data_IF_803461735099
#
_entry.id   IF_803461735099
#
_cell.length_a   1.000
_cell.length_b   1.000
_cell.length_c   1.000
_cell.angle_alpha   90.00
_cell.angle_beta   90.00
_cell.angle_gamma   90.00
#
_symmetry.space_group_name_H-M   'P 1'
#
loop_
_entity.id
_entity.type
_entity.pdbx_description
1 polymer ?
#
# COMPACT_ATOMS: atom_id res chain seq x y z
N UNK A 1 -6.71 -7.24 15.15
CA UNK A 1 -7.11 -5.92 14.96
C UNK A 1 -7.78 -5.90 13.31
N UNK A 2 -8.04 -4.31 13.19
CA UNK A 2 -7.87 -3.99 12.43
C UNK A 2 -7.66 -2.50 12.33
N UNK A 3 -7.26 -1.78 11.43
CA UNK A 3 -6.53 -0.12 10.87
C UNK A 3 -7.71 0.71 11.60
N UNK A 4 -7.58 2.00 12.23
CA UNK A 4 -8.29 2.80 13.07
C UNK A 4 -9.28 3.45 11.73
N UNK A 5 -8.73 3.61 10.85
CA UNK A 5 -10.11 4.00 9.51
C UNK A 5 -10.43 2.83 8.70
N UNK A 6 -10.21 1.46 9.07
CA UNK A 6 -10.88 0.30 8.35
C UNK A 6 -12.35 0.17 8.23
N UNK A 7 -12.83 0.51 9.46
CA UNK A 7 -14.33 0.66 9.37
C UNK A 7 -14.76 2.08 8.57
N UNK A 8 -14.29 2.70 8.34
CA UNK A 8 -14.41 4.53 7.70
C UNK A 8 -14.35 4.57 6.04
N UNK A 9 -13.66 3.53 5.60
CA UNK A 9 -13.56 3.11 4.07
C UNK A 9 -14.24 1.95 3.60
N UNK A 10 -13.99 1.06 4.03
CA UNK A 10 -14.71 -0.85 4.01
C UNK A 10 -16.50 -0.16 4.31
N UNK A 11 -17.20 -0.94 3.37
CA UNK A 11 -18.33 -0.03 3.15
C UNK A 11 -19.21 -0.81 2.20
N UNK A 12 -20.37 -0.63 1.72
CA UNK A 12 -21.11 -0.79 0.71
C UNK A 12 -21.13 0.16 -0.62
N UNK A 13 -21.43 -0.32 -1.63
CA UNK A 13 -21.52 0.76 -2.87
C UNK A 13 -22.55 0.24 -3.70
N UNK A 14 -23.57 0.45 -4.39
CA UNK A 14 -24.42 0.72 -5.41
C UNK A 14 -23.89 0.63 -6.73
N UNK A 15 -24.55 -0.66 -7.63
CA UNK A 15 -24.12 -1.03 -8.65
C UNK A 15 -25.04 -0.18 -9.63
N UNK A 16 -24.59 -0.02 -11.02
CA UNK A 16 -26.03 0.51 -11.95
C UNK A 16 -27.57 -0.53 -12.05
N UNK A 17 -27.49 -1.52 -11.87
CA UNK A 17 -28.01 -2.70 -11.61
C UNK A 17 -28.93 -2.55 -10.40
N UNK A 18 -28.12 -1.39 -9.50
CA UNK A 18 -29.08 -1.64 -7.98
C UNK A 18 -28.64 -2.15 -6.70
N UNK A 19 -28.23 -3.56 -7.49
CA UNK A 19 -27.64 -4.15 -6.57
C UNK A 19 -26.54 -3.83 -5.46
N UNK A 20 -26.42 -3.97 -4.50
CA UNK A 20 -25.05 -3.57 -3.13
C UNK A 20 -24.22 -4.54 -3.20
N UNK A 21 -22.58 -3.84 -3.04
CA UNK A 21 -21.67 -4.57 -3.11
C UNK A 21 -20.69 -4.56 -2.13
N UNK A 22 -20.12 -5.16 -1.13
CA UNK A 22 -18.68 -4.80 -0.51
C UNK A 22 -18.09 -3.81 -1.96
N UNK A 23 -17.38 -2.54 -0.88
CA UNK A 23 -17.28 -2.18 -1.89
C UNK A 23 -15.08 -2.22 -2.17
N UNK A 24 -14.71 -2.98 -1.96
CA UNK A 24 -13.84 -3.99 -1.89
C UNK A 24 -13.64 -5.36 -2.46
N UNK A 25 -15.07 -5.62 -2.72
CA UNK A 25 -15.37 -6.99 -3.55
C UNK A 25 -14.86 -6.56 -5.35
N UNK A 26 -14.43 -7.63 -5.82
CA UNK A 26 -15.34 -7.54 -7.35
C UNK A 26 -16.40 -8.05 -7.56
N UNK A 27 -17.64 -7.13 -7.80
CA UNK A 27 -18.97 -7.39 -8.17
C UNK A 27 -19.15 -8.36 -9.23
N UNK A 28 -18.41 -8.97 -10.04
CA UNK A 28 -18.48 -9.77 -10.47
C UNK A 28 -17.89 -11.38 -10.15
N UNK A 29 -17.56 -11.67 -9.08
CA UNK A 29 -16.63 -12.90 -8.19
C UNK A 29 -17.80 -13.43 -6.98
N UNK A 30 -18.44 -14.14 -6.99
CA UNK A 30 -19.04 -14.13 -6.04
C UNK A 30 -18.22 -14.75 -4.62
N UNK A 31 -17.04 -15.58 -4.43
CA UNK A 31 -15.89 -15.51 -3.34
C UNK A 31 -15.88 -13.99 -3.38
N UNK A 32 -15.56 -13.36 -4.01
CA UNK A 32 -14.69 -11.62 -3.43
C UNK A 32 -15.99 -11.31 -2.72
N UNK A 33 -17.17 -11.22 -3.32
CA UNK A 33 -18.19 -10.59 -2.57
C UNK A 33 -18.68 -11.20 -1.02
N UNK A 34 -18.70 -12.53 -1.14
CA UNK A 34 -18.84 -13.32 -0.40
C UNK A 34 -17.61 -12.90 1.38
N UNK A 35 -16.28 -13.03 0.88
CA UNK A 35 -15.19 -12.58 1.78
C UNK A 35 -15.22 -11.54 2.04
N UNK A 36 -15.76 -10.47 1.10
CA UNK A 36 -16.05 -8.84 1.79
C UNK A 36 -16.73 -8.87 2.57
N UNK A 37 -18.29 -9.47 2.52
CA UNK A 37 -19.65 -9.81 3.27
C UNK A 37 -19.15 -9.59 4.67
N UNK A 38 -18.17 -11.02 4.74
CA UNK A 38 -17.90 -11.50 6.05
C UNK A 38 -16.84 -10.19 6.45
N UNK A 39 -16.07 -10.11 5.83
CA UNK A 39 -15.34 -9.14 6.95
C UNK A 39 -15.85 -7.30 6.99
N UNK A 40 -16.48 -7.06 6.67
CA UNK A 40 -17.97 -5.84 6.60
C UNK A 40 -18.31 -6.72 7.96
N UNK A 41 -19.10 -7.73 8.35
CA UNK A 41 -19.60 -8.15 9.67
C UNK A 41 -18.47 -8.48 10.61
N UNK A 42 -17.44 -8.48 10.62
CA UNK A 42 -16.51 -8.69 11.38
C UNK A 42 -16.64 -7.27 11.96
N UNK A 43 -15.83 -6.00 10.58
CA UNK A 43 -15.94 -5.05 11.10
C UNK A 43 -17.21 -4.29 11.93
N UNK A 44 -18.46 -4.97 12.07
CA UNK A 44 -19.26 -4.38 12.64
C UNK A 44 -19.98 -3.07 11.30
N UNK A 45 -19.66 -3.27 10.27
CA UNK A 45 -20.47 -2.29 9.14
C UNK A 45 -21.59 -2.71 8.97
N UNK A 46 -22.64 -1.89 9.03
CA UNK A 46 -24.11 -1.75 8.98
C UNK A 46 -24.30 -3.08 7.33
N UNK A 47 -24.96 -3.75 7.09
CA UNK A 47 -25.39 -4.90 6.04
C UNK A 47 -26.05 -3.61 4.90
N UNK A 48 -25.67 -3.72 3.97
CA UNK A 48 -27.21 -3.42 2.85
C UNK A 48 -27.26 -1.81 2.44
N UNK A 49 -26.25 -1.00 3.37
CA UNK A 49 -26.70 0.32 3.64
C UNK A 49 -25.64 0.85 3.17
N UNK A 50 -25.49 2.07 2.30
CA UNK A 50 -24.19 2.96 2.06
C UNK A 50 -24.50 4.27 2.69
N UNK A 51 -23.17 3.98 3.12
CA UNK A 51 -23.07 4.99 4.67
C UNK A 51 -23.21 5.88 3.85
N UNK A 52 -23.33 8.21 4.29
CA UNK A 52 -23.29 8.92 3.68
C UNK A 52 -21.96 9.39 2.95
N UNK A 53 -21.37 8.84 3.97
CA UNK A 53 -19.60 9.36 3.72
C UNK A 53 -18.77 8.80 2.87
N UNK A 54 -19.33 7.33 2.42
CA UNK A 54 -18.98 6.25 1.47
C UNK A 54 -18.06 7.67 0.43
N UNK A 55 -16.90 7.02 0.26
CA UNK A 55 -15.56 7.84 -1.01
C UNK A 55 -16.38 6.94 -2.36
N UNK A 56 -16.30 7.81 -3.22
CA UNK A 56 -16.48 7.80 -4.58
C UNK A 56 -15.51 7.24 -5.33
N UNK A 57 -14.10 7.47 -4.96
CA UNK A 57 -12.70 6.80 -5.48
C UNK A 57 -12.08 6.15 -3.95
N UNK A 58 -12.10 4.90 -3.57
CA UNK A 58 -11.48 4.68 -2.37
C UNK A 58 -9.73 4.66 -2.42
N UNK A 59 -9.31 4.35 -3.90
CA UNK A 59 -7.42 3.94 -3.79
C UNK A 59 -6.87 5.74 -3.51
N UNK A 60 -7.48 6.95 -3.72
CA UNK A 60 -6.90 7.89 -3.54
C UNK A 60 -7.15 8.48 -1.73
N UNK A 61 -8.31 7.63 -1.35
CA UNK A 61 -8.54 7.74 -0.06
C UNK A 61 -8.22 6.89 1.45
N UNK A 62 -7.86 5.41 0.57
CA UNK A 62 -6.84 4.51 1.11
C UNK A 62 -5.17 5.35 1.39
N UNK A 63 -5.03 6.12 0.12
CA UNK A 63 -3.23 6.52 0.41
C UNK A 63 -3.58 8.16 1.31
N UNK A 64 -4.28 8.55 1.32
CA UNK A 64 -4.94 9.98 2.87
C UNK A 64 -4.60 9.30 3.92
N UNK A 65 -5.46 8.10 4.23
CA UNK A 65 -5.61 7.66 4.97
C UNK A 65 -4.45 6.95 5.90
N UNK A 66 -3.83 6.43 5.07
CA UNK A 66 -2.20 5.68 5.84
C UNK A 66 -1.29 6.84 5.73
N UNK A 67 -1.25 7.96 5.07
CA UNK A 67 -0.39 9.24 5.18
C UNK A 67 -0.94 9.83 6.79
N UNK A 68 -1.98 9.82 6.63
CA UNK A 68 -2.48 10.54 8.00
C UNK A 68 -1.94 9.83 9.07
N UNK A 69 -2.39 8.32 9.14
CA UNK A 69 -2.11 7.58 10.02
C UNK A 69 -0.60 7.37 10.35
N UNK A 70 0.24 6.85 9.52
CA UNK A 70 1.74 7.50 9.44
C UNK A 70 2.21 8.32 10.23
N UNK A 71 1.42 9.49 9.82
CA UNK A 71 1.90 10.79 10.35
C UNK A 71 1.96 10.72 11.68
N UNK A 72 0.90 10.59 12.40
CA UNK A 72 0.66 10.66 13.70
C UNK A 72 1.35 8.98 14.33
N UNK A 73 1.32 7.98 14.15
CA UNK A 73 1.94 7.03 14.78
C UNK A 73 3.06 6.81 14.83
N UNK A 74 4.18 6.93 13.75
CA UNK A 74 5.23 6.76 13.46
C UNK A 74 6.48 7.99 14.70
N UNK A 75 5.88 9.32 14.26
CA UNK A 75 6.54 10.15 15.67
C UNK A 75 6.32 9.40 16.86
N UNK A 76 4.95 9.10 17.12
CA UNK A 76 4.95 8.62 18.54
C UNK A 76 6.07 6.94 18.75
N UNK A 77 5.67 6.55 17.77
CA UNK A 77 6.87 5.57 17.98
C UNK A 77 8.55 5.91 17.86
N UNK A 78 8.72 6.51 17.29
CA UNK A 78 10.43 7.04 18.01
C UNK A 78 10.47 8.52 17.49
N UNK A 79 10.07 9.33 18.80
CA UNK A 79 10.89 10.37 18.95
C UNK A 79 11.84 11.64 18.41
N UNK A 80 12.82 10.51 18.40
CA UNK A 80 14.23 10.57 18.44
C UNK A 80 14.16 11.32 16.89
N UNK A 81 14.11 10.92 15.54
CA UNK A 81 14.27 11.03 14.52
C UNK A 81 13.08 12.28 14.01
N UNK A 82 13.70 12.96 13.04
CA UNK A 82 12.57 13.94 12.29
C UNK A 82 11.91 13.77 11.35
N UNK A 83 11.21 12.84 11.56
CA UNK A 83 10.12 12.18 10.50
C UNK A 83 9.48 13.01 9.33
N UNK A 84 8.97 12.65 8.14
CA UNK A 84 8.67 13.54 7.04
C UNK A 84 7.77 12.65 6.14
N UNK A 85 6.43 12.53 6.63
CA UNK A 85 5.40 11.32 5.63
C UNK A 85 5.04 12.78 4.88
N UNK A 86 4.68 12.14 3.30
CA UNK A 86 4.03 12.88 2.45
C UNK A 86 3.37 11.86 1.83
N UNK A 87 2.28 12.42 1.12
CA UNK A 87 1.56 11.90 0.00
C UNK A 87 2.15 12.23 -1.45
N UNK A 88 2.14 10.94 -2.40
CA UNK A 88 3.36 11.23 -4.17
C UNK A 88 4.18 12.54 -4.18
N UNK A 89 4.90 12.00 -2.79
CA UNK A 89 6.17 13.22 -3.36
C UNK A 89 7.04 11.95 -3.98
N UNK A 90 8.14 12.89 -5.03
CA UNK A 90 9.02 12.04 -5.74
C UNK A 90 10.22 11.51 -5.18
N UNK A 91 10.50 10.22 -5.37
CA UNK A 91 12.10 10.42 -5.27
C UNK A 91 12.69 11.12 -5.23
N UNK A 92 12.91 11.30 -6.30
CA UNK A 92 14.06 12.21 -6.64
C UNK A 92 14.20 13.32 -5.60
N UNK A 93 13.35 13.56 -4.78
CA UNK A 93 13.44 14.51 -3.71
C UNK A 93 14.30 14.06 -2.52
N UNK A 94 14.54 13.00 -2.13
CA UNK A 94 15.13 12.71 -1.49
C UNK A 94 16.41 12.01 -1.50
N UNK A 95 17.68 12.03 -0.80
CA UNK A 95 19.15 11.87 -0.98
C UNK A 95 19.26 10.88 -1.87
N UNK A 96 18.74 9.30 -1.48
CA UNK A 96 19.50 8.00 -2.57
C UNK A 96 18.93 8.36 -3.81
N UNK A 97 18.18 9.07 -4.03
CA UNK A 97 17.43 9.33 -5.81
C UNK A 97 17.62 10.44 -6.13
N UNK A 98 18.36 11.59 -5.47
CA UNK A 98 18.66 12.85 -5.86
C UNK A 98 19.32 12.73 -7.40
N UNK A 99 19.74 12.37 -7.70
CA UNK A 99 20.89 12.54 -9.23
C UNK A 99 19.93 12.28 -10.46
N UNK A 100 18.56 10.81 -9.95
CA UNK A 100 17.42 11.00 -11.17
C UNK A 100 16.71 12.38 -11.15
N UNK A 101 16.42 13.35 -10.58
CA UNK A 101 16.09 14.65 -10.95
C UNK A 101 17.05 15.47 -11.93
N UNK A 102 18.49 14.86 -11.76
CA UNK A 102 19.51 15.59 -12.91
C UNK A 102 19.66 15.08 -13.93
N UNK A 103 18.75 13.51 -14.02
CA UNK A 103 18.75 12.79 -15.07
C UNK A 103 17.83 13.08 -16.05
N UNK A 104 16.66 13.65 -15.47
CA UNK A 104 15.67 13.81 -15.99
C UNK A 104 15.76 15.50 -16.44
N UNK A 105 16.27 16.39 -16.37
CA UNK A 105 16.92 17.61 -16.80
C UNK A 105 17.53 16.90 -17.98
N UNK A 106 18.40 16.17 -18.05
CA UNK A 106 19.19 15.76 -19.11
C UNK A 106 18.57 15.29 -20.36
N UNK A 107 17.83 14.36 -19.61
CA UNK A 107 17.05 13.00 -20.71
C UNK A 107 15.83 14.29 -21.41
N UNK A 108 15.49 15.13 -20.78
CA UNK A 108 14.71 16.25 -21.35
C UNK A 108 14.85 17.14 -22.26
N UNK A 109 16.30 17.31 -22.43
CA UNK A 109 17.18 18.08 -23.09
C UNK A 109 17.83 17.67 -25.08
N UNK A 110 17.04 16.59 -24.69
CA UNK A 110 17.74 15.09 -25.67
C UNK A 110 16.11 14.33 -26.58
N UNK A 111 15.90 14.40 -27.42
CA UNK A 111 14.70 13.32 -27.77
C UNK A 111 15.16 12.29 -27.83
N UNK A 112 16.33 11.90 -28.41
CA UNK A 112 17.01 10.62 -28.42
C UNK A 112 16.86 10.01 -27.08
N UNK A 113 17.33 10.68 -25.70
CA UNK A 113 17.33 9.80 -24.67
C UNK A 113 16.12 9.94 -24.07
N UNK A 114 15.29 10.96 -24.33
CA UNK A 114 13.83 10.83 -23.74
C UNK A 114 12.80 9.75 -24.57
N UNK A 115 13.27 9.16 -25.94
CA UNK A 115 12.58 7.64 -26.41
C UNK A 115 12.70 6.69 -25.99
N UNK A 116 14.29 6.81 -25.91
CA UNK A 116 15.43 5.54 -25.46
C UNK A 116 14.84 5.10 -23.92
N UNK A 117 15.29 6.28 -23.03
CA UNK A 117 15.33 6.07 -21.41
C UNK A 117 13.66 6.27 -21.09
N UNK A 118 12.56 7.00 -21.25
CA UNK A 118 11.31 7.54 -20.69
C UNK A 118 11.44 8.29 -19.08
N UNK A 119 10.31 7.87 -18.74
CA UNK A 119 10.63 8.56 -17.41
C UNK A 119 10.28 7.45 -16.35
N UNK A 120 10.24 6.42 -16.67
CA UNK A 120 9.71 5.29 -15.27
C UNK A 120 10.68 5.43 -14.22
N UNK A 121 11.51 5.84 -14.05
CA UNK A 121 12.63 6.39 -13.08
C UNK A 121 12.20 7.20 -11.85
N UNK A 122 11.37 8.18 -12.42
CA UNK A 122 10.41 9.07 -11.47
C UNK A 122 9.46 8.70 -10.82
N UNK A 123 9.82 8.44 -9.84
CA UNK A 123 8.74 7.11 -9.08
C UNK A 123 8.19 7.98 -8.08
N UNK A 124 6.86 8.01 -8.03
CA UNK A 124 6.29 8.68 -7.15
C UNK A 124 5.27 7.56 -5.97
N UNK A 125 5.94 7.09 -5.35
CA UNK A 125 5.17 6.02 -3.90
C UNK A 125 3.62 6.80 -3.46
N UNK A 126 2.96 6.06 -3.29
CA UNK A 126 1.65 6.85 -2.88
C UNK A 126 2.07 7.25 -1.40
N UNK A 127 2.38 6.61 -0.70
CA UNK A 127 3.16 7.41 0.47
C UNK A 127 4.69 7.00 0.69
N UNK A 128 5.31 7.94 1.14
CA UNK A 128 6.49 8.63 1.02
C UNK A 128 6.75 8.74 3.05
N UNK A 129 8.24 7.90 3.53
CA UNK A 129 8.69 8.29 4.57
C UNK A 129 9.71 8.78 4.55
N UNK A 130 10.43 9.71 5.27
CA UNK A 130 11.61 10.02 4.88
C UNK A 130 11.86 10.50 6.67
N UNK A 131 13.34 10.62 6.67
CA UNK A 131 13.73 11.16 8.10
C UNK A 131 14.66 12.06 7.22
N UNK A 132 14.25 13.48 7.98
CA UNK A 132 15.39 14.66 8.13
C UNK A 132 16.88 14.47 8.55
N UNK A 133 17.62 14.84 8.35
CA UNK A 133 18.66 15.06 9.30
C UNK A 133 18.88 16.60 9.45
N UNK A 134 19.90 17.09 9.88
CA UNK A 134 20.33 18.33 10.42
C UNK A 134 20.25 19.26 9.39
N UNK A 135 19.42 20.16 8.83
CA UNK A 135 19.22 20.82 7.83
C UNK A 135 20.32 21.76 6.96
N UNK A 136 21.14 22.06 8.20
CA UNK A 136 22.54 22.82 7.76
C UNK A 136 23.59 21.64 7.52
N UNK A 137 23.20 20.38 7.27
CA UNK A 137 24.55 19.79 7.20
C UNK A 137 24.02 18.49 5.79
N UNK A 138 22.53 17.81 5.39
CA UNK A 138 22.18 17.14 5.19
C UNK A 138 20.50 17.88 4.80
N UNK A 139 20.43 18.75 3.81
CA UNK A 139 19.73 19.67 3.81
C UNK A 139 17.88 18.64 2.88
N UNK A 140 18.48 17.44 2.25
CA UNK A 140 17.89 16.55 1.45
C UNK A 140 17.55 15.20 2.43
N UNK A 141 16.28 15.01 2.77
CA UNK A 141 15.72 13.86 3.74
C UNK A 141 16.39 12.70 3.05
N UNK A 142 16.71 11.45 3.72
CA UNK A 142 16.45 9.98 3.73
C UNK A 142 15.15 9.72 3.62
N UNK A 143 14.92 8.71 2.10
CA UNK A 143 14.05 8.12 1.80
C UNK A 143 14.16 6.62 2.90
N UNK A 144 13.00 6.56 3.88
CA UNK A 144 12.87 5.57 4.87
C UNK A 144 12.31 4.47 4.23
N UNK A 145 11.01 4.52 4.25
CA UNK A 145 10.16 3.95 3.49
C UNK A 145 9.47 4.30 2.44
N UNK A 146 8.73 3.40 1.29
CA UNK A 146 7.87 3.64 0.27
C UNK A 146 6.67 2.82 0.27
N UNK A 147 5.21 3.29 0.59
CA UNK A 147 4.32 2.83 0.55
C UNK A 147 3.41 2.52 -0.78
N UNK A 148 3.39 1.63 -1.46
CA UNK A 148 2.20 1.29 -2.61
C UNK A 148 1.04 1.21 -1.90
N UNK A 149 -0.13 1.54 -2.29
CA UNK A 149 -1.41 1.84 -1.56
C UNK A 149 -2.77 1.25 -2.75
N UNK A 150 -2.83 -0.37 -2.40
CA UNK A 150 -3.77 -1.03 -3.27
C UNK A 150 -5.37 -1.52 -3.06
N UNK A 151 -6.45 -0.36 -2.75
CA UNK A 151 -7.51 -0.73 -2.68
C UNK A 151 -7.65 -2.14 -3.23
N UNK A 152 -8.28 -2.79 -4.03
CA UNK A 152 -7.80 -3.75 -4.33
C UNK A 152 -6.97 -4.10 -5.38
N UNK A 153 -6.95 -5.57 -5.67
CA UNK A 153 -6.29 -5.92 -6.28
C UNK A 153 -6.50 -6.86 -7.75
N UNK A 154 -5.74 -6.34 -8.90
CA UNK A 154 -5.81 -7.07 -10.15
C UNK A 154 -4.18 -7.65 -10.19
N UNK A 155 -4.28 -8.72 -10.78
CA UNK A 155 -3.06 -9.73 -11.17
C UNK A 155 -1.74 -8.50 -12.15
N UNK A 156 -2.43 -8.45 -12.99
CA UNK A 156 -2.22 -7.65 -14.03
C UNK A 156 -1.95 -5.90 -13.60
N UNK A 157 -2.62 -5.65 -12.78
CA UNK A 157 -2.23 -4.07 -12.38
C UNK A 157 -1.61 -3.94 -11.09
N UNK A 158 -1.29 -5.18 -10.40
CA UNK A 158 -0.09 -4.99 -9.26
C UNK A 158 1.11 -5.22 -9.82
N UNK A 159 1.63 -5.71 -10.24
CA UNK A 159 3.13 -5.66 -11.38
C UNK A 159 3.45 -4.42 -11.70
N UNK A 160 2.79 -3.03 -11.55
CA UNK A 160 3.43 -2.04 -11.74
C UNK A 160 4.02 -1.68 -10.35
N UNK A 161 3.64 -1.94 -9.27
CA UNK A 161 4.13 -2.19 -7.52
C UNK A 161 5.70 -2.61 -7.79
N UNK A 162 5.79 -3.28 -8.52
CA UNK A 162 6.99 -4.52 -8.73
C UNK A 162 8.04 -3.95 -9.26
N UNK A 163 7.48 -3.22 -10.38
CA UNK A 163 8.49 -1.97 -11.87
C UNK A 163 8.83 -1.11 -10.97
N UNK A 164 8.15 -0.17 -10.21
CA UNK A 164 7.89 0.76 -9.29
C UNK A 164 9.41 0.87 -8.26
N UNK A 165 9.14 -0.48 -6.99
CA UNK A 165 10.35 -1.28 -6.44
C UNK A 165 11.42 -1.66 -7.22
N UNK A 166 11.56 -2.51 -8.28
CA UNK A 166 12.79 -2.87 -9.25
C UNK A 166 13.41 -1.31 -9.57
N UNK A 167 12.94 -0.64 -9.95
CA UNK A 167 13.71 1.01 -10.26
C UNK A 167 14.17 1.40 -9.08
N UNK A 168 13.22 1.77 -7.81
CA UNK A 168 13.70 1.82 -6.51
C UNK A 168 15.36 0.87 -6.03
N UNK A 169 14.96 0.02 -6.41
CA UNK A 169 16.44 -1.13 -6.31
C UNK A 169 17.62 -0.62 -7.33
N UNK A 170 16.87 -0.57 -8.48
CA UNK A 170 18.40 -0.41 -9.15
C UNK A 170 18.89 0.91 -9.31
N UNK A 171 18.40 1.68 -9.26
CA UNK A 171 18.47 3.51 -8.86
C UNK A 171 19.28 3.80 -7.69
N UNK A 172 18.72 3.27 -6.30
CA UNK A 172 19.43 4.12 -5.06
C UNK A 172 20.57 4.08 -4.80
N UNK A 173 21.74 5.23 -4.60
CA UNK A 173 22.44 5.61 -3.85
C UNK A 173 22.72 5.28 -2.29
N UNK A 174 22.67 4.27 -1.52
CA UNK A 174 22.29 4.23 -0.38
C UNK A 174 21.82 3.15 0.16
N UNK A 175 21.03 2.91 1.46
CA UNK A 175 20.27 1.94 2.00
C UNK A 175 19.19 2.08 1.39
N UNK A 176 18.52 0.70 1.04
CA UNK A 176 17.38 0.89 0.15
C UNK A 176 15.90 0.99 1.28
N UNK A 177 15.02 1.82 0.83
CA UNK A 177 14.22 2.10 1.82
C UNK A 177 13.49 0.82 1.92
N UNK A 178 12.59 0.95 2.80
CA UNK A 178 11.62 -0.42 2.99
C UNK A 178 10.41 -0.31 2.00
N UNK A 179 9.90 -1.30 1.00
CA UNK A 179 9.07 -1.30 0.18
C UNK A 179 7.91 -1.95 0.49
N UNK A 180 6.80 -1.16 0.92
CA UNK A 180 5.78 -1.95 1.29
C UNK A 180 4.68 -2.01 1.36
N UNK A 181 3.57 -2.82 1.00
CA UNK A 181 2.42 -2.42 -0.05
C UNK A 181 0.94 -2.83 1.07
N UNK A 182 0.40 -1.64 0.83
CA UNK A 182 -0.98 -1.95 1.82
C UNK A 182 -2.54 -1.98 1.31
N UNK A 183 -3.32 -2.74 1.51
CA UNK A 183 -4.23 -3.53 0.74
C UNK A 183 -5.53 -3.35 1.90
N UNK A 184 -6.75 -3.17 1.17
CA UNK A 184 -8.04 -4.26 1.41
C UNK A 184 -8.70 -4.99 0.96
N UNK A 185 -7.78 -6.04 -0.05
CA UNK A 185 -8.06 -6.87 -1.11
C UNK A 185 -8.73 -8.06 -0.52
N UNK A 186 -10.14 -8.46 -0.69
CA UNK A 186 -10.84 -9.67 -0.04
C UNK A 186 -10.21 -10.95 -0.24
N UNK A 187 -9.67 -11.14 -1.08
CA UNK A 187 -9.45 -12.32 -2.01
C UNK A 187 -7.67 -12.65 -1.80
N UNK A 188 -7.59 -14.05 -1.19
CA UNK A 188 -6.34 -14.51 -0.61
C UNK A 188 -5.33 -14.61 -2.22
N UNK A 189 -6.07 -15.03 -3.04
CA UNK A 189 -5.51 -15.46 -4.24
C UNK A 189 -4.93 -14.05 -5.01
N UNK A 190 -5.33 -13.03 -4.93
CA UNK A 190 -4.86 -11.93 -5.33
C UNK A 190 -3.93 -11.04 -4.68
N UNK A 191 -3.93 -11.10 -3.00
CA UNK A 191 -3.13 -10.96 -1.89
C UNK A 191 -1.67 -11.53 -2.30
N UNK A 192 -1.86 -13.12 -2.96
CA UNK A 192 -1.06 -13.74 -3.00
C UNK A 192 0.05 -13.18 -4.43
N UNK A 193 -0.76 -12.47 -5.75
CA UNK A 193 -0.22 -12.06 -6.68
C UNK A 193 1.15 -11.05 -6.26
N UNK A 194 0.93 -10.46 -4.82
CA UNK A 194 2.15 -9.48 -4.90
C UNK A 194 2.64 -9.91 -3.69
N UNK A 195 2.29 -10.76 -2.94
CA UNK A 195 2.96 -11.26 -1.01
C UNK A 195 3.97 -12.38 -2.02
N UNK A 196 3.48 -13.76 -2.53
CA UNK A 196 4.25 -13.94 -3.49
C UNK A 196 5.59 -13.27 -4.20
N UNK A 197 6.77 -14.12 -4.20
CA UNK A 197 8.48 -13.81 -4.73
C UNK A 197 9.09 -12.68 -4.08
N UNK A 198 9.96 -12.37 -4.55
CA UNK A 198 11.84 -12.16 -3.35
C UNK A 198 12.13 -11.08 -3.46
N UNK A 199 12.45 -10.30 -3.19
CA UNK A 199 13.15 -9.12 -3.31
C UNK A 199 12.66 -7.64 -3.59
N UNK A 200 11.34 -7.49 -4.25
CA UNK A 200 10.66 -6.72 -4.46
C UNK A 200 9.66 -5.77 -3.54
N UNK A 201 8.88 -7.20 -2.96
CA UNK A 201 8.45 -6.12 -1.86
C UNK A 201 8.77 -6.93 -0.34
N UNK A 202 9.12 -6.20 0.47
CA UNK A 202 9.39 -6.55 1.63
C UNK A 202 7.98 -7.17 2.66
N UNK A 203 6.85 -6.34 2.74
CA UNK A 203 5.66 -7.10 3.37
C UNK A 203 4.64 -6.92 2.49
N UNK A 204 3.57 -7.33 2.28
CA UNK A 204 2.18 -6.84 2.67
C UNK A 204 1.41 -6.41 3.79
N UNK A 205 0.58 -5.07 3.82
CA UNK A 205 -0.21 -5.13 4.86
C UNK A 205 -1.53 -4.70 5.05
N UNK A 206 -2.35 -5.88 5.40
CA UNK A 206 -3.59 -5.79 5.70
C UNK A 206 -4.41 -4.85 6.39
N UNK A 207 -5.46 -4.02 5.70
CA UNK A 207 -6.16 -2.94 6.95
C UNK A 207 -7.06 -3.66 7.43
N UNK A 208 -7.21 -4.69 7.16
CA UNK A 208 -8.59 -5.47 7.93
C UNK A 208 -8.28 -7.16 8.62
N UNK A 209 -6.79 -7.13 8.91
CA UNK A 209 -6.02 -8.11 8.72
C UNK A 209 -6.98 -9.39 9.44
N UNK A 210 -7.61 -9.16 10.90
CA UNK A 210 -8.19 -10.14 11.63
C UNK A 210 -9.64 -10.52 10.99
N UNK A 211 -10.33 -9.10 10.85
CA UNK A 211 -11.45 -10.00 9.84
C UNK A 211 -11.67 -9.98 8.13
N UNK A 212 -10.09 -10.24 7.43
CA UNK A 212 -9.76 -11.20 6.64
C UNK A 212 -9.82 -12.13 7.12
N UNK A 213 -8.84 -12.62 7.82
CA UNK A 213 -8.63 -14.05 8.46
C UNK A 213 -9.50 -14.82 9.34
N UNK A 214 -10.39 -14.13 9.87
CA UNK A 214 -12.21 -14.76 10.41
C UNK A 214 -12.74 -15.20 8.76
N UNK A 215 -13.10 -14.20 8.12
CA UNK A 215 -13.78 -14.28 6.75
C UNK A 215 -12.96 -15.40 6.01
N UNK A 216 -11.96 -15.70 5.70
CA UNK A 216 -11.41 -16.76 5.03
C UNK A 216 -11.25 -18.50 5.81
N UNK A 217 -11.63 -17.81 7.40
CA UNK A 217 -11.55 -19.14 7.98
C UNK A 217 -13.09 -20.13 7.90
N UNK A 218 -14.19 -18.46 7.91
CA UNK A 218 -15.27 -19.27 7.61
C UNK A 218 -16.21 -19.85 6.59
N UNK A 219 -15.94 -18.80 5.19
CA UNK A 219 -16.34 -19.06 4.13
C UNK A 219 -15.03 -19.22 2.91
N UNK A 220 -13.65 -18.95 3.18
CA UNK A 220 -12.80 -19.30 1.87
C UNK A 220 -12.80 -20.87 1.90
N UNK A 221 -12.38 -21.15 0.79
CA UNK A 221 -12.30 -22.46 0.36
C UNK A 221 -10.98 -22.99 1.31
N UNK A 222 -10.38 -24.33 1.47
CA UNK A 222 -9.24 -24.85 1.38
C UNK A 222 -7.93 -24.41 0.89
N UNK A 223 -8.04 -24.03 -0.47
CA UNK A 223 -6.68 -23.43 -0.82
C UNK A 223 -6.62 -21.63 -0.54
N UNK A 224 -7.82 -21.07 -0.30
CA UNK A 224 -7.45 -20.20 -0.11
C UNK A 224 -6.93 -19.89 1.47
N UNK A 225 -7.56 -20.99 2.50
CA UNK A 225 -6.88 -20.92 3.82
C UNK A 225 -5.77 -21.54 3.83
N UNK A 226 -5.46 -22.30 2.90
CA UNK A 226 -3.32 -22.50 2.92
C UNK A 226 -2.73 -21.40 2.61
N UNK A 227 -3.55 -20.70 1.49
CA UNK A 227 -2.83 -19.29 1.03
C UNK A 227 -2.53 -18.73 2.06
N UNK A 228 -3.57 -18.09 2.56
CA UNK A 228 -3.56 -16.95 4.06
C UNK A 228 -2.36 -17.70 4.88
N UNK A 229 -2.52 -18.71 5.26
CA UNK A 229 -1.99 -19.58 6.48
C UNK A 229 -0.16 -19.56 5.78
N UNK A 230 0.10 -19.81 4.40
CA UNK A 230 1.56 -19.27 4.14
C UNK A 230 1.97 -18.26 3.98
N UNK A 231 1.48 -16.82 4.01
CA UNK A 231 1.73 -15.68 4.03
C UNK A 231 1.82 -15.54 5.28
N UNK A 232 1.17 -15.40 5.89
CA UNK A 232 1.03 -15.02 7.69
C UNK A 232 2.23 -15.96 8.17
N UNK A 233 2.12 -16.79 8.12
CA UNK A 233 4.04 -17.98 8.41
C UNK A 233 4.63 -17.07 7.93
N UNK A 234 5.10 -16.95 6.89
CA UNK A 234 6.24 -16.57 6.56
C UNK A 234 6.59 -14.72 6.58
N UNK A 235 5.20 -13.86 7.16
CA UNK A 235 5.87 -12.97 7.55
C UNK A 235 5.51 -12.09 6.42
N UNK A 236 4.74 -12.44 5.01
CA UNK A 236 5.22 -11.81 3.92
C UNK A 236 3.73 -11.17 4.15
N UNK A 237 2.15 -11.02 4.75
CA UNK A 237 1.20 -10.88 5.00
C UNK A 237 1.22 -10.13 6.66
N UNK A 238 0.59 -8.84 7.25
CA UNK A 238 0.84 -8.35 8.32
C UNK A 238 -0.09 -7.67 8.65
N UNK A 239 -0.68 -7.48 9.64
CA UNK A 239 -1.30 -6.46 10.32
C UNK A 239 -0.86 -5.45 9.85
N UNK A 240 -1.58 -3.94 8.87
CA UNK A 240 -1.57 -3.18 9.26
C UNK A 240 -1.10 -2.02 10.41
N UNK A 241 -1.39 -2.54 11.62
CA UNK A 241 -1.21 -2.12 12.75
C UNK A 241 0.55 -2.11 13.16
N UNK A 242 0.88 -2.96 12.55
CA UNK A 242 2.31 -3.52 12.97
C UNK A 242 3.32 -2.34 12.13
N UNK A 243 2.74 -1.64 10.95
CA UNK A 243 3.76 -0.93 10.14
C UNK A 243 4.53 -0.02 11.13
N UNK A 244 3.66 1.12 11.26
CA UNK A 244 4.34 2.16 12.28
C UNK A 244 5.22 1.61 13.19
N UNK A 245 4.99 0.27 14.09
CA UNK A 245 6.32 0.10 14.68
C UNK A 245 7.26 -0.33 13.85
N UNK A 246 7.01 -1.23 13.49
CA UNK A 246 8.04 -1.96 12.17
C UNK A 246 8.57 -0.54 11.43
N UNK A 247 8.39 0.62 11.01
CA UNK A 247 9.76 1.36 10.70
C UNK A 247 9.90 2.35 11.51
N UNK A 248 9.62 2.21 12.55
CA UNK A 248 10.44 3.33 13.71
C UNK A 248 11.37 2.12 14.39
N UNK A 249 11.23 1.28 13.72
CA UNK A 249 12.55 -0.08 14.89
C UNK A 249 13.74 -0.20 13.29
N UNK A 250 13.95 0.33 12.53
CA UNK A 250 14.48 0.32 11.73
C UNK A 250 15.23 1.15 11.32
#
# INVERSE_FOLDING_TARGET
MSASFAAKLLGWRKLDSGELVPNSADSSSKPSKELARRILDSLEVPSGVVLPDTPSNLGPRLEQAVTADLSEFIPEADPSRAWQIDHKKVVADFSQYAHLGKLEQAVHKNPVLSADLGRDYLIRPDVTVGISGDPSLDPVPFLHAAVSCKWTIRSDRVQNVRHEFLQMIRHRRGRLPHLVVVTAEPMPSRIAAIARGTGEVDAVYHIAFDALTEAVKDVGSKQQQNDLAEFIGQGRLRPYEELAATLATW
#
